data_IF_734406735320
#
_entry.id   IF_734406735320
#
_cell.length_a   1.000
_cell.length_b   1.000
_cell.length_c   1.000
_cell.angle_alpha   90.00
_cell.angle_beta   90.00
_cell.angle_gamma   90.00
#
_symmetry.space_group_name_H-M   'P 1'
#
loop_
_entity.id
_entity.type
_entity.pdbx_description
1 polymer ?
#
# COMPACT_ATOMS: atom_id res chain seq x y z
N UNK A 1 2.41 4.06 -18.99
CA UNK A 1 1.19 4.93 -19.18
C UNK A 1 2.00 5.81 -20.00
N UNK A 2 1.68 6.43 -21.22
CA UNK A 2 1.84 7.66 -21.75
C UNK A 2 1.54 9.31 -21.75
N UNK A 3 0.32 9.29 -21.02
CA UNK A 3 -0.30 10.27 -20.61
C UNK A 3 0.25 10.95 -19.39
N UNK A 4 1.23 11.50 -19.31
CA UNK A 4 2.12 12.37 -18.32
C UNK A 4 1.52 13.08 -17.07
N UNK A 5 0.47 14.01 -18.43
CA UNK A 5 -0.44 14.88 -18.22
C UNK A 5 -1.50 15.42 -17.45
N UNK A 6 -2.16 14.31 -18.07
CA UNK A 6 -3.73 13.71 -18.06
C UNK A 6 -4.71 14.45 -18.92
N UNK A 7 -3.73 14.93 -19.71
CA UNK A 7 -4.74 15.50 -20.90
C UNK A 7 -5.54 14.62 -21.83
N UNK A 8 -5.46 13.73 -22.20
CA UNK A 8 -5.87 12.25 -23.14
C UNK A 8 -5.15 12.91 -24.47
N UNK A 9 -3.67 13.57 -24.72
CA UNK A 9 -3.71 14.01 -26.09
C UNK A 9 -2.21 13.55 -26.53
N UNK A 10 -1.70 13.31 -27.43
CA UNK A 10 -0.43 12.48 -27.51
C UNK A 10 0.87 14.03 -27.63
N UNK A 11 1.15 14.40 -26.57
CA UNK A 11 2.49 15.14 -26.32
C UNK A 11 3.80 14.78 -26.95
N UNK A 12 4.62 15.75 -26.97
CA UNK A 12 5.99 15.39 -27.50
C UNK A 12 7.03 14.76 -26.07
N UNK A 13 7.22 13.95 -26.40
CA UNK A 13 7.54 12.90 -25.16
C UNK A 13 7.13 12.00 -24.69
N UNK A 14 5.59 11.92 -24.99
CA UNK A 14 4.52 10.64 -24.38
C UNK A 14 4.31 9.69 -24.98
N UNK A 15 4.61 9.48 -26.49
CA UNK A 15 4.58 8.38 -27.16
C UNK A 15 6.08 7.58 -26.91
N UNK A 16 5.97 6.95 -26.14
CA UNK A 16 6.99 6.19 -25.94
C UNK A 16 7.62 5.09 -26.71
N UNK A 17 6.46 4.69 -27.71
CA UNK A 17 6.39 3.17 -28.58
C UNK A 17 6.69 3.79 -29.57
N UNK A 18 6.17 5.21 -30.00
CA UNK A 18 6.21 5.66 -31.38
C UNK A 18 5.26 5.29 -32.25
N UNK A 19 4.24 4.92 -32.01
CA UNK A 19 2.75 4.19 -32.51
C UNK A 19 1.96 5.36 -32.80
N UNK A 20 2.08 6.42 -32.32
CA UNK A 20 0.96 7.69 -32.65
C UNK A 20 -0.19 7.77 -31.65
N UNK A 21 -0.16 6.75 -31.27
CA UNK A 21 -1.59 6.19 -30.33
C UNK A 21 -1.07 6.53 -28.67
N UNK A 22 -1.81 7.17 -27.62
CA UNK A 22 -1.81 7.09 -26.73
C UNK A 22 -1.85 6.28 -25.67
N UNK A 23 -1.61 5.53 -25.29
CA UNK A 23 -1.33 3.84 -24.33
C UNK A 23 -1.84 4.45 -22.84
N UNK A 24 -3.04 4.34 -22.57
CA UNK A 24 -3.55 4.25 -21.62
C UNK A 24 -3.71 2.95 -20.59
N UNK A 25 -2.63 2.45 -19.72
CA UNK A 25 -2.45 1.22 -19.01
C UNK A 25 -3.98 0.62 -18.44
N UNK A 26 -4.46 -0.92 -18.50
CA UNK A 26 -5.47 -0.47 -18.08
C UNK A 26 -6.95 -0.27 -18.74
N UNK A 27 -6.88 0.34 -20.16
CA UNK A 27 -7.67 0.58 -20.83
C UNK A 27 -7.82 -0.67 -21.98
N UNK A 28 -9.13 -0.65 -22.65
CA UNK A 28 -9.62 -1.86 -23.62
C UNK A 28 -9.93 -0.50 -24.72
N UNK A 29 -8.89 -0.53 -25.30
CA UNK A 29 -9.28 0.08 -26.72
C UNK A 29 -9.83 -0.99 -27.98
N UNK A 30 -9.88 -1.44 -29.13
CA UNK A 30 -10.10 -1.57 -30.64
C UNK A 30 -8.85 -2.71 -30.52
N UNK A 31 -7.92 -2.51 -30.31
CA UNK A 31 -6.70 -3.01 -30.47
C UNK A 31 -5.71 -3.73 -29.35
N UNK A 32 -6.20 -3.24 -28.38
CA UNK A 32 -5.76 -3.90 -27.39
C UNK A 32 -6.46 -3.84 -26.06
N UNK A 33 -6.26 -4.82 -24.70
CA UNK A 33 -6.88 -4.97 -23.35
C UNK A 33 -6.28 -5.71 -22.63
N UNK A 34 -5.52 -4.71 -21.78
CA UNK A 34 -4.87 -4.66 -20.97
C UNK A 34 -6.02 -4.75 -19.46
N UNK A 35 -7.33 -4.84 -19.77
CA UNK A 35 -8.36 -5.01 -18.76
C UNK A 35 -8.94 -6.89 -18.63
N UNK A 36 -8.14 -7.69 -17.14
CA UNK A 36 -8.68 -8.83 -17.36
C UNK A 36 -10.00 -8.90 -16.94
N UNK A 37 -11.09 -9.22 -18.11
CA UNK A 37 -12.68 -9.47 -17.29
C UNK A 37 -13.06 -10.69 -17.05
N UNK A 38 -14.11 -10.77 -16.23
CA UNK A 38 -14.38 -11.93 -15.50
C UNK A 38 -16.18 -12.17 -15.38
N UNK A 39 -17.23 -12.79 -15.96
CA UNK A 39 -18.01 -12.82 -15.36
C UNK A 39 -18.56 -13.80 -14.34
N UNK A 40 -19.25 -13.42 -13.44
CA UNK A 40 -19.80 -14.46 -12.30
C UNK A 40 -21.28 -14.58 -12.64
N UNK A 41 -21.63 -15.74 -13.27
CA UNK A 41 -22.71 -16.20 -13.08
C UNK A 41 -23.85 -15.92 -12.11
N UNK A 42 -23.24 -16.63 -10.86
CA UNK A 42 -24.01 -17.06 -9.56
C UNK A 42 -24.66 -15.91 -9.47
N UNK A 43 -23.22 -14.99 -8.59
CA UNK A 43 -23.95 -13.84 -8.27
C UNK A 43 -24.34 -12.35 -9.82
N UNK A 44 -24.21 -12.85 -10.94
CA UNK A 44 -24.36 -11.66 -11.85
C UNK A 44 -23.42 -10.38 -11.73
N UNK A 45 -22.11 -11.04 -11.55
CA UNK A 45 -21.04 -10.00 -11.25
C UNK A 45 -19.83 -9.60 -12.12
N UNK A 46 -20.19 -8.80 -13.22
CA UNK A 46 -18.62 -9.26 -13.99
C UNK A 46 -17.67 -8.10 -12.87
N UNK A 47 -16.57 -8.85 -13.11
CA UNK A 47 -15.59 -8.29 -12.75
C UNK A 47 -14.01 -7.69 -13.25
N UNK A 48 -13.67 -7.07 -13.17
CA UNK A 48 -12.83 -6.48 -14.44
C UNK A 48 -11.40 -5.78 -13.22
N UNK A 49 -10.36 -6.84 -13.59
CA UNK A 49 -9.36 -6.61 -13.28
C UNK A 49 -8.11 -5.88 -13.38
N UNK A 50 -7.32 -4.79 -13.29
CA UNK A 50 -6.36 -3.94 -13.84
C UNK A 50 -5.20 -5.12 -14.02
N UNK A 51 -4.76 -5.39 -15.29
CA UNK A 51 -3.35 -6.27 -15.30
C UNK A 51 -2.41 -4.96 -14.84
N UNK A 52 -2.29 -3.60 -14.75
CA UNK A 52 -1.06 -2.83 -14.08
C UNK A 52 -1.71 -2.02 -13.01
N UNK A 53 -0.89 -1.44 -11.90
CA UNK A 53 -1.73 -1.32 -10.58
C UNK A 53 -1.84 0.36 -11.02
N UNK A 54 -3.03 0.76 -10.16
CA UNK A 54 -3.21 1.93 -10.78
C UNK A 54 -2.42 2.90 -9.55
N UNK A 55 -2.39 4.43 -10.25
CA UNK A 55 -1.64 5.11 -9.79
C UNK A 55 -2.74 5.48 -8.01
N UNK A 56 -1.91 5.94 -7.25
CA UNK A 56 -2.10 6.52 -5.76
C UNK A 56 -2.33 8.05 -6.23
N UNK A 57 -3.60 8.56 -5.31
CA UNK A 57 -4.19 9.56 -5.64
C UNK A 57 -4.87 9.77 -6.64
N UNK A 58 -5.12 8.80 -7.42
CA UNK A 58 -5.32 9.95 -9.34
C UNK A 58 -6.98 8.97 -9.34
N UNK A 59 -7.70 10.21 -9.78
CA UNK A 59 -9.50 9.70 -10.14
C UNK A 59 -9.26 8.73 -11.32
N UNK A 60 -9.64 7.92 -11.48
CA UNK A 60 -10.14 6.93 -12.84
C UNK A 60 -11.45 6.91 -12.87
N UNK A 61 -12.13 7.12 -14.25
CA UNK A 61 -13.23 6.74 -15.13
C UNK A 61 -13.32 5.14 -15.33
N UNK A 62 -14.79 4.79 -14.92
CA UNK A 62 -14.64 3.50 -15.37
C UNK A 62 -16.05 3.95 -16.19
N UNK A 63 -15.74 3.14 -17.70
CA UNK A 63 -16.94 3.43 -19.33
C UNK A 63 -17.52 2.13 -19.48
N UNK A 64 -18.79 1.33 -19.15
CA UNK A 64 -19.26 0.52 -19.95
C UNK A 64 -19.98 1.03 -21.34
N UNK A 65 -19.21 0.03 -22.21
CA UNK A 65 -19.75 0.70 -23.66
C UNK A 65 -21.07 -0.17 -24.05
N UNK A 66 -21.73 0.42 -25.26
CA UNK A 66 -23.42 -0.51 -25.66
C UNK A 66 -22.83 -1.68 -26.44
N UNK A 67 -21.29 -2.10 -26.12
CA UNK A 67 -21.18 -3.56 -27.02
C UNK A 67 -21.41 -4.46 -25.65
N UNK A 68 -20.99 -4.30 -24.13
CA UNK A 68 -21.22 -5.37 -23.48
C UNK A 68 -23.00 -5.43 -23.60
N UNK A 69 -23.14 -6.54 -23.76
CA UNK A 69 -24.55 -7.02 -23.92
C UNK A 69 -24.84 -8.06 -23.02
N UNK A 70 -26.10 -8.04 -22.34
CA UNK A 70 -26.94 -8.74 -21.96
C UNK A 70 -27.35 -10.15 -22.56
N UNK A 71 -27.64 -11.57 -21.63
CA UNK A 71 -27.79 -12.58 -22.13
C UNK A 71 -28.73 -12.67 -22.95
N UNK A 72 -29.55 -11.35 -23.25
CA UNK A 72 -31.01 -11.40 -24.07
C UNK A 72 -30.16 -10.86 -25.51
N UNK A 73 -29.04 -10.40 -25.87
CA UNK A 73 -28.36 -9.79 -27.14
C UNK A 73 -28.50 -8.84 -26.94
N UNK A 74 -29.34 -7.82 -26.26
CA UNK A 74 -29.33 -6.16 -26.16
C UNK A 74 -28.02 -5.45 -25.55
N UNK A 75 -27.77 -4.58 -25.70
CA UNK A 75 -27.15 -3.22 -24.93
C UNK A 75 -26.99 -3.07 -23.40
N UNK A 76 -26.57 -3.47 -22.58
CA UNK A 76 -26.76 -3.02 -21.58
C UNK A 76 -26.94 -1.23 -21.19
N UNK A 77 -27.71 -1.14 -20.15
CA UNK A 77 -28.00 0.20 -20.14
C UNK A 77 -27.83 0.61 -18.63
N UNK A 78 -27.86 2.15 -18.03
CA UNK A 78 -27.43 2.86 -17.17
C UNK A 78 -29.00 3.03 -16.17
N UNK A 79 -28.92 2.38 -14.91
CA UNK A 79 -29.53 2.34 -14.61
C UNK A 79 -30.12 3.81 -13.70
N UNK A 80 -29.68 4.62 -14.42
CA UNK A 80 -30.27 5.96 -14.18
C UNK A 80 -30.45 6.77 -15.32
N UNK A 81 -31.23 8.11 -15.59
CA UNK A 81 -31.82 8.63 -16.37
C UNK A 81 -30.94 8.81 -17.67
N UNK A 82 -29.65 9.36 -17.07
CA UNK A 82 -28.27 9.35 -18.06
C UNK A 82 -27.10 8.32 -17.92
N UNK A 83 -26.26 8.44 -18.62
CA UNK A 83 -25.03 7.55 -18.56
C UNK A 83 -24.27 7.33 -17.70
N UNK A 84 -24.46 8.09 -16.51
CA UNK A 84 -23.65 8.21 -15.22
C UNK A 84 -24.61 8.47 -14.21
N UNK A 85 -24.65 8.95 -13.22
CA UNK A 85 -25.50 9.27 -11.73
C UNK A 85 -25.18 10.84 -11.67
N UNK A 86 -26.37 11.58 -11.58
CA UNK A 86 -26.04 13.26 -11.71
C UNK A 86 -24.81 13.96 -11.11
N UNK A 87 -24.91 13.01 -9.40
CA UNK A 87 -22.99 13.73 -8.91
C UNK A 87 -22.25 13.84 -9.30
N UNK A 88 -21.84 12.90 -10.38
CA UNK A 88 -20.73 12.63 -11.11
C UNK A 88 -20.51 13.36 -12.31
N UNK A 89 -21.72 14.15 -12.75
CA UNK A 89 -21.34 14.51 -13.79
C UNK A 89 -19.99 15.60 -14.37
N UNK A 90 -20.22 16.35 -13.44
CA UNK A 90 -18.94 17.51 -13.41
C UNK A 90 -17.28 16.77 -13.37
N UNK A 91 -17.21 15.28 -12.71
CA UNK A 91 -16.14 14.87 -12.85
C UNK A 91 -15.82 13.73 -13.57
N UNK A 92 -17.06 13.50 -14.42
CA UNK A 92 -16.44 13.07 -16.13
C UNK A 92 -16.78 13.89 -17.09
N UNK A 93 -17.03 15.13 -17.28
CA UNK A 93 -16.77 16.44 -17.91
C UNK A 93 -15.54 15.74 -19.20
N UNK A 94 -14.18 16.10 -18.11
CA UNK A 94 -13.08 15.68 -18.84
C UNK A 94 -12.80 14.36 -20.15
N UNK A 95 -14.06 13.42 -19.32
CA UNK A 95 -13.50 11.98 -20.49
C UNK A 95 -14.42 12.41 -21.70
N UNK A 96 -15.95 13.02 -21.70
CA UNK A 96 -16.76 13.12 -22.30
C UNK A 96 -16.26 13.97 -23.53
N UNK A 97 -15.39 15.06 -22.96
CA UNK A 97 -15.25 16.37 -24.10
C UNK A 97 -13.53 16.09 -24.81
N UNK A 98 -12.89 14.99 -23.71
CA UNK A 98 -11.29 14.70 -24.50
C UNK A 98 -10.89 13.39 -24.61
N UNK A 99 -11.24 12.87 -23.39
CA UNK A 99 -10.81 11.03 -23.72
C UNK A 99 -11.34 10.46 -24.72
N UNK A 100 -13.14 9.82 -24.76
CA UNK A 100 -13.32 9.29 -25.84
C UNK A 100 -12.88 9.62 -27.37
N UNK A 101 -12.96 10.56 -27.70
CA UNK A 101 -12.74 10.93 -29.13
C UNK A 101 -11.48 9.64 -29.14
N UNK A 102 -9.87 10.16 -28.14
CA UNK A 102 -8.76 9.34 -28.28
C UNK A 102 -8.76 8.17 -28.06
N UNK A 103 -9.65 7.39 -27.66
CA UNK A 103 -10.07 6.09 -27.30
C UNK A 103 -10.12 5.50 -28.52
N UNK A 104 -11.37 6.15 -29.44
CA UNK A 104 -12.17 5.81 -30.73
C UNK A 104 -13.71 5.59 -30.43
N UNK A 105 -13.88 6.70 -29.49
CA UNK A 105 -15.18 5.96 -28.98
C UNK A 105 -15.61 7.35 -28.96
N UNK A 106 -17.63 7.10 -29.02
CA UNK A 106 -18.39 8.14 -29.22
C UNK A 106 -19.33 8.28 -27.69
N UNK A 107 -19.38 9.72 -27.59
CA UNK A 107 -20.44 9.81 -25.91
C UNK A 107 -21.94 8.47 -26.45
N UNK A 108 -22.31 8.28 -27.50
CA UNK A 108 -23.43 7.32 -27.49
C UNK A 108 -23.51 6.13 -27.83
N UNK A 109 -21.52 5.66 -27.86
CA UNK A 109 -20.90 4.71 -27.58
C UNK A 109 -21.10 4.25 -25.96
N UNK A 110 -21.39 5.19 -25.12
CA UNK A 110 -21.04 5.07 -23.73
C UNK A 110 -22.73 4.33 -23.10
N UNK A 111 -22.75 3.27 -22.22
CA UNK A 111 -23.34 2.71 -21.57
C UNK A 111 -23.81 3.54 -20.18
N UNK A 112 -23.31 3.01 -19.58
CA UNK A 112 -23.13 3.79 -18.62
C UNK A 112 -21.15 4.05 -17.60
N UNK A 113 -21.38 5.40 -17.37
CA UNK A 113 -20.04 5.72 -16.42
C UNK A 113 -20.27 6.07 -14.95
N UNK A 114 -18.92 5.80 -14.37
CA UNK A 114 -18.24 6.55 -13.24
C UNK A 114 -17.30 6.33 -12.85
N UNK A 115 -16.92 7.70 -11.78
CA UNK A 115 -15.53 8.01 -11.29
C UNK A 115 -15.68 6.93 -10.24
N UNK A 116 -14.24 6.92 -9.70
CA UNK A 116 -13.72 6.96 -8.65
C UNK A 116 -11.85 7.32 -8.51
N UNK A 117 -11.79 7.32 -6.90
CA UNK A 117 -10.08 8.27 -6.91
C UNK A 117 -9.77 7.45 -6.06
N UNK A 118 -8.07 6.47 -6.40
CA UNK A 118 -7.29 5.76 -5.47
C UNK A 118 -6.87 6.69 -4.23
N UNK A 119 -6.58 5.84 -3.02
CA UNK A 119 -6.32 6.26 -2.07
C UNK A 119 -4.68 6.99 -2.22
N UNK A 120 -4.55 7.67 -1.49
CA UNK A 120 -3.12 8.46 -1.16
C UNK A 120 -2.43 7.63 -0.03
N UNK A 121 -1.29 6.93 -0.27
CA UNK A 121 -0.62 6.11 0.94
C UNK A 121 0.65 6.88 0.91
N UNK A 122 1.27 6.27 -0.27
CA UNK A 122 3.11 6.39 -0.10
C UNK A 122 2.93 7.48 0.04
N UNK A 123 2.59 8.40 -0.45
CA UNK A 123 3.24 10.11 0.20
C UNK A 123 3.46 10.20 1.63
N UNK A 124 2.16 9.41 2.08
CA UNK A 124 2.07 10.10 3.83
C UNK A 124 3.18 9.50 4.58
N UNK A 125 3.57 8.04 3.97
CA UNK A 125 4.74 6.95 4.76
C UNK A 125 5.98 7.60 3.87
N UNK A 126 6.44 8.00 2.90
CA UNK A 126 7.23 8.83 2.96
C UNK A 126 7.93 9.63 3.34
N UNK A 127 6.55 10.81 3.59
CA UNK A 127 6.89 11.97 4.72
C UNK A 127 7.02 12.01 5.94
N UNK A 128 6.33 10.79 6.25
CA UNK A 128 6.75 10.23 7.84
C UNK A 128 8.05 9.73 8.10
N UNK A 129 8.69 8.89 7.10
CA UNK A 129 10.04 8.63 7.04
C UNK A 129 11.15 9.74 7.34
N UNK A 130 10.86 10.39 6.23
CA UNK A 130 11.82 11.69 6.13
C UNK A 130 11.33 12.46 7.16
N UNK A 131 10.20 12.84 8.13
CA UNK A 131 10.41 13.36 9.30
C UNK A 131 11.62 12.60 9.87
N UNK A 132 11.05 11.11 10.49
CA UNK A 132 12.08 10.68 11.02
C UNK A 132 14.04 10.70 10.78
N UNK A 133 14.19 11.29 9.58
CA UNK A 133 15.72 11.81 9.19
C UNK A 133 15.71 13.25 9.70
N UNK A 134 14.61 13.59 9.99
CA UNK A 134 14.60 15.43 10.57
C UNK A 134 14.33 15.94 9.36
N UNK A 135 13.89 15.66 8.38
CA UNK A 135 13.39 16.12 7.03
C UNK A 135 12.16 16.44 6.94
N UNK A 136 11.80 18.04 6.52
CA UNK A 136 10.15 18.13 6.08
C UNK A 136 9.18 18.40 6.67
N UNK A 137 8.13 18.22 6.96
CA UNK A 137 6.82 18.83 7.28
C UNK A 137 6.51 18.38 8.70
N UNK A 138 7.24 16.77 8.88
CA UNK A 138 7.30 16.02 10.16
C UNK A 138 8.99 16.39 10.99
N UNK A 139 9.37 16.71 10.77
CA UNK A 139 11.06 16.82 11.16
C UNK A 139 11.39 16.72 12.55
N UNK A 140 10.33 17.29 13.27
CA UNK A 140 10.24 17.09 14.85
C UNK A 140 10.55 15.39 15.35
N UNK A 141 9.36 14.30 14.50
CA UNK A 141 9.83 13.50 14.42
C UNK A 141 11.15 12.74 15.29
N UNK A 142 12.26 13.32 14.29
CA UNK A 142 13.72 12.90 14.98
C UNK A 142 14.09 13.63 16.04
N UNK A 143 13.65 14.48 16.65
CA UNK A 143 14.03 14.46 17.74
C UNK A 143 12.92 13.85 19.01
N UNK A 144 11.61 13.82 18.59
CA UNK A 144 10.75 13.12 19.17
C UNK A 144 10.68 11.56 19.62
N UNK A 145 11.61 10.72 18.68
CA UNK A 145 11.64 9.26 18.40
C UNK A 145 13.22 9.38 18.29
N UNK A 146 13.95 9.68 18.45
CA UNK A 146 15.20 9.22 17.89
C UNK A 146 15.69 8.28 18.08
N UNK A 147 16.42 7.54 17.12
CA UNK A 147 16.78 6.47 16.56
C UNK A 147 17.91 5.63 17.53
N UNK A 148 18.43 6.19 18.74
CA UNK A 148 19.34 6.00 19.11
C UNK A 148 19.32 3.85 20.25
N UNK A 149 20.47 3.44 19.27
CA UNK A 149 20.83 1.82 20.03
C UNK A 149 22.24 2.52 20.67
N UNK A 150 22.21 2.56 22.08
CA UNK A 150 23.51 2.70 22.67
C UNK A 150 24.43 1.10 22.72
N UNK A 151 24.77 0.87 21.26
CA UNK A 151 25.73 -0.17 20.83
C UNK A 151 27.11 0.16 21.89
N UNK A 152 27.47 0.48 22.45
CA UNK A 152 28.89 1.03 23.71
C UNK A 152 28.32 -0.06 24.76
N UNK A 153 26.54 -0.40 25.18
CA UNK A 153 26.79 -1.78 26.05
C UNK A 153 26.76 -3.02 25.74
N UNK A 154 27.24 -3.06 24.44
CA UNK A 154 27.53 -4.27 24.11
C UNK A 154 28.86 -5.18 24.53
N UNK A 155 29.42 -4.01 24.33
CA UNK A 155 30.82 -4.44 24.07
C UNK A 155 31.77 -4.60 25.74
N UNK A 156 31.21 -3.80 26.53
CA UNK A 156 31.31 -3.90 28.30
C UNK A 156 31.00 -4.92 28.45
N UNK A 157 29.92 -5.55 28.34
CA UNK A 157 29.16 -6.48 29.45
C UNK A 157 28.73 -5.58 31.24
N UNK A 158 28.93 -4.17 30.79
CA UNK A 158 27.88 -3.48 31.93
C UNK A 158 26.79 -3.44 32.45
N UNK A 159 26.12 -2.77 33.28
CA UNK A 159 25.01 -3.12 33.84
C UNK A 159 24.38 -2.46 32.54
N UNK A 160 23.02 -3.69 32.13
CA UNK A 160 22.45 -3.66 30.74
C UNK A 160 21.57 -2.81 31.21
N UNK A 161 20.92 -1.52 30.17
CA UNK A 161 19.76 -0.88 30.33
C UNK A 161 18.35 -1.65 30.74
N UNK A 162 17.64 -1.31 31.64
CA UNK A 162 16.54 -1.74 31.74
C UNK A 162 15.64 -2.80 30.79
N UNK A 163 15.79 -1.93 29.82
CA UNK A 163 15.09 -2.63 28.71
C UNK A 163 15.66 -3.17 27.19
N UNK A 164 16.68 -3.57 27.53
CA UNK A 164 18.05 -3.88 26.47
C UNK A 164 18.52 -5.34 27.12
N UNK A 165 18.68 -6.65 26.79
CA UNK A 165 19.14 -7.47 26.96
C UNK A 165 19.86 -8.62 25.78
N UNK A 166 21.16 -8.17 25.81
CA UNK A 166 22.35 -8.93 24.93
C UNK A 166 22.89 -10.13 25.18
N UNK A 167 22.36 -11.69 24.14
CA UNK A 167 22.73 -12.60 24.65
C UNK A 167 24.52 -13.02 22.99
N UNK A 168 25.01 -13.26 23.53
CA UNK A 168 25.82 -13.86 22.40
C UNK A 168 25.49 -14.82 21.56
N UNK A 169 25.77 -15.01 20.13
CA UNK A 169 25.61 -16.09 19.38
C UNK A 169 25.67 -17.54 20.02
N UNK A 170 26.68 -17.70 19.92
CA UNK A 170 27.33 -19.61 20.94
C UNK A 170 26.28 -19.22 22.15
N UNK A 171 26.40 -18.58 23.04
CA UNK A 171 25.14 -18.68 24.15
C UNK A 171 23.43 -18.97 23.83
N UNK A 172 23.11 -17.61 22.73
CA UNK A 172 21.79 -18.28 22.26
C UNK A 172 21.92 -19.81 21.15
N UNK A 173 22.84 -20.16 20.65
CA UNK A 173 22.55 -21.37 19.83
C UNK A 173 22.81 -22.78 21.11
N UNK A 174 23.68 -22.53 22.41
CA UNK A 174 23.33 -23.58 23.70
C UNK A 174 22.40 -23.84 24.31
N UNK A 175 21.97 -22.30 24.32
CA UNK A 175 20.30 -22.17 25.17
C UNK A 175 18.85 -22.92 24.43
N UNK A 176 19.27 -22.65 22.44
CA UNK A 176 18.49 -23.38 21.61
C UNK A 176 18.75 -24.96 21.79
N UNK A 177 19.90 -25.30 21.41
CA UNK A 177 20.17 -26.97 22.04
C UNK A 177 20.07 -27.70 22.75
N UNK A 178 19.82 -26.99 24.00
CA UNK A 178 19.42 -27.46 24.98
C UNK A 178 18.01 -27.32 25.43
N UNK A 179 16.93 -26.01 24.72
CA UNK A 179 15.64 -26.80 24.81
C UNK A 179 15.02 -27.71 23.79
N UNK A 180 15.93 -27.66 22.88
CA UNK A 180 15.54 -28.49 21.70
C UNK A 180 15.61 -30.07 22.02
N UNK A 181 16.49 -30.28 22.72
CA UNK A 181 16.82 -31.30 23.31
C UNK A 181 15.52 -31.91 24.51
N UNK A 182 15.20 -30.74 25.56
CA UNK A 182 14.09 -31.11 26.25
C UNK A 182 12.44 -31.39 25.99
N UNK A 183 12.67 -30.68 24.68
CA UNK A 183 10.98 -30.46 24.35
C UNK A 183 10.40 -30.81 23.01
N UNK A 184 11.71 -30.98 22.80
CA UNK A 184 11.87 -31.40 20.61
C UNK A 184 12.07 -30.06 19.93
N UNK A 185 12.08 -29.84 18.37
CA UNK A 185 11.86 -28.74 18.06
C UNK A 185 10.34 -28.70 17.01
N UNK A 186 9.87 -29.61 17.11
CA UNK A 186 8.83 -30.08 16.03
C UNK A 186 9.49 -30.25 14.40
N UNK A 187 10.96 -30.45 14.58
CA UNK A 187 11.52 -30.47 13.10
C UNK A 187 12.01 -31.64 13.04
N UNK A 188 12.74 -32.04 11.61
CA UNK A 188 13.66 -33.39 12.01
C UNK A 188 14.88 -32.97 12.05
N UNK A 189 15.57 -34.04 12.33
CA UNK A 189 17.65 -33.66 12.94
C UNK A 189 18.37 -32.53 11.69
N UNK A 190 17.29 -33.26 10.54
CA UNK A 190 18.19 -32.13 9.77
C UNK A 190 17.58 -31.10 9.28
N UNK A 191 16.56 -30.23 9.34
CA UNK A 191 16.48 -29.49 9.83
C UNK A 191 16.69 -28.45 10.94
N UNK A 192 16.95 -28.94 11.93
CA UNK A 192 17.35 -28.48 13.45
C UNK A 192 18.97 -28.23 13.18
N UNK A 193 19.66 -29.26 12.62
CA UNK A 193 21.00 -28.57 11.91
C UNK A 193 20.77 -27.51 11.18
N UNK A 194 20.53 -27.45 10.00
CA UNK A 194 19.95 -25.93 9.28
C UNK A 194 20.10 -25.07 9.73
N UNK A 195 19.18 -25.01 10.58
CA UNK A 195 18.68 -23.90 12.09
C UNK A 195 20.26 -23.50 12.64
N UNK A 196 20.68 -24.63 13.52
CA UNK A 196 22.03 -24.29 14.25
C UNK A 196 23.21 -23.99 13.20
N UNK A 197 23.24 -24.05 12.19
CA UNK A 197 24.21 -23.96 10.87
C UNK A 197 23.97 -22.48 10.87
N UNK A 198 23.18 -21.81 10.79
CA UNK A 198 22.34 -20.68 10.14
C UNK A 198 22.90 -19.62 11.56
N UNK A 199 22.45 -19.67 12.54
CA UNK A 199 22.78 -18.96 13.64
C UNK A 199 23.68 -19.22 13.95
N UNK A 200 24.52 -19.82 13.77
CA UNK A 200 25.83 -19.61 13.96
C UNK A 200 27.11 -18.85 13.48
N UNK A 201 26.38 -18.22 12.19
CA UNK A 201 26.70 -17.09 11.83
C UNK A 201 26.24 -15.51 12.47
N UNK A 202 25.68 -15.29 13.56
CA UNK A 202 25.03 -14.42 14.04
C UNK A 202 26.00 -14.38 15.65
N UNK A 203 27.05 -13.28 15.47
CA UNK A 203 27.50 -12.47 16.97
C UNK A 203 27.23 -12.69 17.98
N UNK A 204 25.70 -11.56 18.07
CA UNK A 204 25.14 -11.69 18.85
C UNK A 204 23.56 -11.18 19.13
N UNK A 205 22.50 -11.60 19.85
CA UNK A 205 21.39 -10.81 20.12
C UNK A 205 20.94 -10.15 20.73
N UNK A 206 20.55 -8.86 20.19
CA UNK A 206 20.06 -7.93 20.93
C UNK A 206 18.39 -7.89 21.37
N UNK A 207 17.84 -8.24 22.13
CA UNK A 207 16.25 -8.28 22.44
C UNK A 207 16.09 -6.51 23.23
N UNK A 208 15.39 -6.15 23.66
CA UNK A 208 15.15 -4.61 23.96
C UNK A 208 13.62 -3.95 23.73
N UNK A 209 12.97 -2.78 23.46
CA UNK A 209 12.08 -1.92 23.46
C UNK A 209 12.41 -0.71 23.42
N UNK A 210 11.88 -0.40 21.76
CA UNK A 210 12.09 1.22 21.56
C UNK A 210 10.75 1.95 21.13
N UNK A 211 11.15 3.18 21.85
CA UNK A 211 9.62 4.10 21.60
C UNK A 211 9.16 4.13 20.48
N UNK A 212 8.27 3.77 19.97
CA UNK A 212 7.84 4.02 17.98
C UNK A 212 7.10 5.17 18.17
N UNK A 213 6.71 5.44 17.10
CA UNK A 213 5.68 6.70 16.71
C UNK A 213 4.32 5.81 16.26
N UNK A 214 3.43 5.58 17.06
CA UNK A 214 1.79 5.12 16.71
C UNK A 214 0.91 6.50 15.92
N UNK A 215 0.34 5.99 15.01
CA UNK A 215 -0.57 7.34 14.19
C UNK A 215 -1.91 6.59 14.46
N UNK A 216 -2.32 5.70 14.32
CA UNK A 216 -3.40 5.03 14.64
C UNK A 216 -4.10 5.35 16.20
N UNK A 217 -5.14 5.70 15.88
CA UNK A 217 -6.70 5.79 17.15
C UNK A 217 -6.64 4.17 17.40
N UNK A 218 -6.02 3.49 18.33
CA UNK A 218 -6.83 2.05 18.94
C UNK A 218 -7.70 2.36 19.99
N UNK A 219 -8.10 3.51 20.71
CA UNK A 219 -8.78 3.51 21.52
C UNK A 219 -9.47 4.81 21.72
N UNK A 220 -10.88 4.82 21.84
CA UNK A 220 -12.04 6.11 22.15
C UNK A 220 -11.67 7.01 22.69
N UNK A 221 -12.27 8.16 23.22
CA UNK A 221 -12.19 8.82 24.44
C UNK A 221 -12.21 8.41 25.49
N UNK A 222 -13.09 7.26 25.67
CA UNK A 222 -13.69 6.19 26.74
C UNK A 222 -12.68 5.30 27.26
N UNK A 223 -11.71 5.09 26.33
CA UNK A 223 -11.09 3.83 26.51
C UNK A 223 -10.96 2.62 26.14
N UNK A 224 -12.33 2.29 25.50
CA UNK A 224 -12.29 1.41 24.78
C UNK A 224 -11.90 1.11 23.53
N UNK A 225 -11.02 -0.22 22.79
CA UNK A 225 -11.05 -0.32 22.22
C UNK A 225 -11.77 0.05 20.50
N UNK A 226 -11.02 0.54 20.06
CA UNK A 226 -11.95 1.06 18.72
C UNK A 226 -11.95 -0.12 17.38
N UNK A 227 -13.13 -0.61 16.46
CA UNK A 227 -13.06 -1.40 15.36
C UNK A 227 -11.87 -0.93 14.47
N UNK A 228 -11.49 -2.16 13.97
CA UNK A 228 -10.25 -1.75 12.83
C UNK A 228 -10.81 -0.64 11.71
N UNK A 229 -12.18 -1.13 11.28
CA UNK A 229 -12.42 -0.01 10.32
C UNK A 229 -12.42 1.57 10.69
N UNK A 230 -12.15 2.07 11.84
CA UNK A 230 -12.24 3.12 12.62
C UNK A 230 -11.01 3.61 13.31
N UNK A 231 -9.96 2.63 12.93
CA UNK A 231 -8.49 3.10 12.88
C UNK A 231 -7.76 3.85 11.93
N UNK A 232 -8.27 4.79 11.33
CA UNK A 232 -7.99 5.45 10.38
C UNK A 232 -6.77 6.02 10.55
N UNK A 233 -5.76 6.17 9.80
CA UNK A 233 -4.28 6.86 9.27
C UNK A 233 -5.33 7.93 9.13
N UNK A 234 -4.68 8.98 9.98
CA UNK A 234 -4.83 10.97 9.90
C UNK A 234 -3.88 11.61 10.28
N UNK A 235 -2.88 12.08 9.33
CA UNK A 235 -1.96 13.13 8.89
C UNK A 235 -2.57 13.97 8.26
N UNK A 236 -1.99 15.11 8.80
CA UNK A 236 -1.59 16.29 7.89
C UNK A 236 -0.56 16.96 7.24
N UNK A 237 -0.13 16.68 5.96
CA UNK A 237 1.25 16.83 5.10
C UNK A 237 1.25 18.15 5.02
N UNK A 238 0.03 19.31 5.66
CA UNK A 238 0.66 20.59 5.29
C UNK A 238 1.16 21.08 6.33
N UNK A 239 0.42 21.37 7.81
CA UNK A 239 1.08 21.30 8.55
C UNK A 239 1.50 20.67 9.41
N UNK A 240 1.83 19.42 9.72
CA UNK A 240 2.07 18.48 9.97
C UNK A 240 1.48 17.83 11.25
N UNK A 241 0.08 18.21 11.32
CA UNK A 241 -0.41 17.50 12.42
C UNK A 241 -0.51 16.22 11.99
N UNK A 242 -0.49 15.70 13.54
CA UNK A 242 -0.42 13.78 13.75
C UNK A 242 -1.53 13.91 14.90
N UNK A 243 -2.94 13.71 14.92
CA UNK A 243 -3.70 13.93 16.50
C UNK A 243 -3.88 12.70 16.73
N UNK A 244 -3.10 11.52 16.91
CA UNK A 244 -3.16 10.28 17.13
C UNK A 244 -1.93 10.17 17.44
N UNK A 245 -0.78 10.27 17.15
CA UNK A 245 0.35 10.84 17.72
C UNK A 245 0.57 10.02 18.95
N UNK A 246 1.45 9.17 19.39
CA UNK A 246 1.51 8.79 20.84
C UNK A 246 3.11 8.43 20.44
N UNK A 247 3.42 7.44 22.03
CA UNK A 247 4.77 6.94 22.24
C UNK A 247 4.31 5.51 22.49
N UNK A 248 4.90 4.74 21.71
CA UNK A 248 4.36 2.95 22.28
C UNK A 248 5.50 2.25 22.10
N UNK A 249 6.12 1.25 23.15
CA UNK A 249 6.96 0.55 23.37
C UNK A 249 6.85 -0.69 22.81
N UNK A 250 8.13 -0.90 21.29
CA UNK A 250 7.59 -1.62 20.45
C UNK A 250 9.20 -2.55 20.76
N UNK A 251 8.64 -3.95 21.28
CA UNK A 251 9.49 -4.79 21.16
C UNK A 251 10.61 -5.07 20.16
N UNK A 252 12.00 -5.09 20.09
CA UNK A 252 12.61 -5.49 18.41
C UNK A 252 13.71 -6.96 18.95
N UNK A 253 14.15 -7.39 18.17
CA UNK A 253 14.75 -8.78 18.35
C UNK A 253 15.89 -8.61 16.98
N UNK A 254 17.65 -7.77 17.22
CA UNK A 254 18.24 -7.25 16.15
C UNK A 254 19.18 -8.77 16.29
N UNK A 255 19.42 -9.28 14.91
CA UNK A 255 20.93 -10.38 15.43
C UNK A 255 22.14 -9.65 14.19
N UNK A 256 23.02 -9.71 14.54
CA UNK A 256 24.13 -9.15 13.85
C UNK A 256 24.97 -10.09 13.36
#
# INVERSE_FOLDING_TARGET
>A
EEDLNDNCVVDEGEDTNMDGVLDHPNTRSKTDSSIITFYERETKTLIARPVYPLREGTTYAVVLTTNLKGEDGAPIRSPFKYVNHTSQTQALQPLADECLGGLGFKTDDVAFAWTFTTQMWTKPLVALRDGLYGQGVFKRLSTEYPAQMNLDVIRDRGPMPRNTRIVMGSEFLDMAKQLYSQFGSGRSAAQDQIFFDNFAFVDFHALGTIDSPQLFPRKDASGNQLPLTEQVFDIDLTTGAMPHLRSEGVNFWLMV
#
